data_IF_840721863563
#
_entry.id   IF_840721863563
#
_cell.length_a   1.000
_cell.length_b   1.000
_cell.length_c   1.000
_cell.angle_alpha   90.00
_cell.angle_beta   90.00
_cell.angle_gamma   90.00
#
_symmetry.space_group_name_H-M   'P 1'
#
loop_
_entity.id
_entity.type
_entity.pdbx_description
1 polymer ?
#
# COMPACT_ATOMS: atom_id res chain seq x y z
N UNK A 1 12.35 -29.86 20.93
CA UNK A 1 12.62 -28.84 19.43
C UNK A 1 13.89 -28.57 18.79
N UNK A 2 14.02 -29.11 17.85
CA UNK A 2 15.39 -28.43 17.05
C UNK A 2 15.25 -27.20 16.76
N UNK A 3 15.79 -26.41 17.46
CA UNK A 3 15.96 -25.13 16.98
C UNK A 3 17.21 -25.00 15.42
N UNK A 4 16.69 -24.34 14.53
CA UNK A 4 16.93 -24.27 13.56
C UNK A 4 18.15 -23.14 13.61
N UNK A 5 19.27 -22.77 13.67
CA UNK A 5 20.07 -21.40 14.41
C UNK A 5 19.84 -20.03 12.89
N UNK A 6 20.10 -20.84 11.44
CA UNK A 6 19.70 -19.68 10.60
C UNK A 6 18.53 -19.36 10.48
N UNK A 7 17.37 -19.53 11.51
CA UNK A 7 15.95 -19.12 11.04
C UNK A 7 15.78 -17.99 11.97
N UNK A 8 16.29 -18.50 13.32
CA UNK A 8 16.56 -17.76 14.70
C UNK A 8 17.64 -16.70 14.08
N UNK A 9 18.65 -16.78 13.62
CA UNK A 9 19.12 -15.47 12.30
C UNK A 9 18.58 -14.69 11.65
N UNK A 10 17.78 -15.12 10.90
CA UNK A 10 17.22 -14.55 10.08
C UNK A 10 15.89 -13.56 10.47
N UNK A 11 15.09 -14.04 12.06
CA UNK A 11 14.44 -13.42 12.47
C UNK A 11 14.90 -12.53 13.32
N UNK A 12 16.15 -12.82 13.88
CA UNK A 12 16.90 -11.50 14.62
C UNK A 12 17.61 -10.09 14.29
N UNK A 13 18.10 -10.50 12.81
CA UNK A 13 17.78 -9.66 11.52
C UNK A 13 16.44 -8.74 11.30
N UNK A 14 15.58 -9.33 11.42
CA UNK A 14 14.50 -8.64 10.76
C UNK A 14 14.05 -9.08 9.69
N UNK A 15 14.83 -10.26 9.03
CA UNK A 15 14.26 -10.90 7.75
C UNK A 15 12.95 -11.85 7.92
N UNK A 16 12.42 -11.45 7.92
CA UNK A 16 10.94 -12.16 8.33
C UNK A 16 10.28 -12.93 7.08
N UNK A 17 10.55 -12.35 6.20
CA UNK A 17 9.93 -12.88 4.63
C UNK A 17 11.01 -13.77 4.32
N UNK A 18 12.17 -13.63 4.16
CA UNK A 18 13.57 -14.89 4.17
C UNK A 18 13.25 -15.99 4.86
N UNK A 19 12.97 -15.84 6.42
CA UNK A 19 12.60 -16.81 7.19
C UNK A 19 12.01 -17.58 7.03
N UNK A 20 10.18 -17.01 6.71
CA UNK A 20 9.17 -17.97 6.03
C UNK A 20 9.46 -18.46 5.09
N UNK A 21 10.26 -18.07 3.85
CA UNK A 21 10.51 -18.54 2.62
C UNK A 21 11.79 -19.98 2.71
N UNK A 22 12.31 -19.86 3.80
CA UNK A 22 13.34 -20.70 3.76
C UNK A 22 12.69 -21.94 4.90
N UNK A 23 11.95 -21.90 5.85
CA UNK A 23 11.16 -22.67 6.56
C UNK A 23 10.17 -23.41 5.51
N UNK A 24 9.11 -22.27 4.56
CA UNK A 24 8.52 -23.20 2.90
C UNK A 24 9.62 -24.33 2.30
N UNK A 25 10.50 -23.77 2.09
CA UNK A 25 11.00 -23.95 0.96
C UNK A 25 12.03 -25.57 1.53
N UNK A 26 12.71 -25.42 2.94
CA UNK A 26 12.89 -26.60 3.74
C UNK A 26 11.95 -27.67 3.52
N UNK A 27 10.83 -27.62 3.71
CA UNK A 27 9.70 -28.96 3.81
C UNK A 27 9.45 -28.79 2.52
N UNK A 28 9.99 -28.70 0.91
CA UNK A 28 9.78 -28.99 -0.21
C UNK A 28 10.72 -29.88 -0.61
N UNK A 29 10.31 -30.95 -1.52
CA UNK A 29 11.49 -31.91 -1.81
C UNK A 29 11.88 -31.31 -2.96
N UNK A 30 10.65 -30.40 -3.87
CA UNK A 30 11.07 -29.79 -5.24
C UNK A 30 12.10 -28.64 -5.16
N UNK A 31 12.33 -28.32 -3.95
CA UNK A 31 13.42 -27.28 -3.55
C UNK A 31 14.78 -27.34 -3.60
N UNK A 32 15.13 -28.69 -3.41
CA UNK A 32 16.29 -29.73 -2.91
C UNK A 32 17.03 -29.19 -4.38
N UNK A 33 16.28 -29.65 -5.53
CA UNK A 33 16.27 -29.39 -6.97
C UNK A 33 16.79 -28.22 -7.25
N UNK A 34 17.04 -27.15 -6.59
CA UNK A 34 17.40 -25.78 -6.97
C UNK A 34 19.21 -25.20 -7.05
N UNK A 35 19.15 -24.56 -8.07
CA UNK A 35 20.96 -24.02 -7.61
C UNK A 35 20.46 -23.49 -6.38
N UNK A 36 22.07 -22.91 -6.22
CA UNK A 36 21.91 -22.14 -5.12
C UNK A 36 21.29 -20.56 -4.84
N UNK A 37 21.85 -19.93 -6.43
CA UNK A 37 20.81 -18.52 -7.01
C UNK A 37 19.80 -18.56 -6.70
N UNK A 38 18.90 -19.85 -7.46
CA UNK A 38 17.98 -19.63 -7.72
C UNK A 38 16.71 -19.77 -6.14
N UNK A 39 17.63 -20.72 -5.12
CA UNK A 39 17.43 -21.04 -3.66
C UNK A 39 17.09 -19.70 -3.03
N UNK A 40 18.25 -18.59 -3.02
CA UNK A 40 18.50 -17.17 -2.53
C UNK A 40 17.72 -15.73 -2.99
N UNK A 41 17.52 -16.39 -4.45
CA UNK A 41 16.63 -15.47 -4.94
C UNK A 41 15.12 -15.12 -4.48
N UNK A 42 14.14 -16.82 -4.61
CA UNK A 42 13.22 -16.76 -3.82
C UNK A 42 13.30 -16.48 -2.78
N UNK A 43 14.51 -16.33 -2.08
CA UNK A 43 14.17 -15.96 -0.36
C UNK A 43 14.25 -14.47 -0.67
N UNK A 44 15.28 -13.80 -1.00
CA UNK A 44 14.93 -12.30 -1.76
C UNK A 44 13.62 -11.51 -1.88
N UNK A 45 12.84 -12.29 -2.78
CA UNK A 45 11.78 -12.16 -3.81
C UNK A 45 10.80 -11.82 -2.47
N UNK A 46 10.88 -12.71 -1.62
CA UNK A 46 9.90 -13.15 -0.39
C UNK A 46 10.31 -11.73 0.61
N UNK A 47 11.53 -11.61 0.67
CA UNK A 47 11.43 -10.63 1.48
C UNK A 47 11.01 -9.02 1.18
N UNK A 48 11.49 -8.82 -0.43
CA UNK A 48 11.20 -7.66 -0.93
C UNK A 48 9.58 -7.27 -0.92
N UNK A 49 8.95 -8.37 -0.82
CA UNK A 49 7.18 -8.64 -1.06
C UNK A 49 6.68 -7.97 0.51
N UNK A 50 7.25 -8.91 1.20
CA UNK A 50 6.89 -8.77 2.86
C UNK A 50 7.61 -7.68 3.58
N UNK A 51 8.45 -7.14 3.31
CA UNK A 51 8.85 -5.22 3.09
C UNK A 51 7.11 -4.32 2.61
N UNK A 52 7.47 -4.66 1.45
CA UNK A 52 6.56 -4.15 0.72
C UNK A 52 5.46 -3.88 0.96
N UNK A 53 4.76 -5.07 1.32
CA UNK A 53 3.39 -5.11 2.11
C UNK A 53 3.19 -4.24 3.53
N UNK A 54 4.63 -4.61 4.28
CA UNK A 54 3.93 -3.71 5.37
C UNK A 54 4.26 -2.15 5.58
N UNK A 55 5.15 -1.98 4.70
CA UNK A 55 4.85 -0.45 4.57
C UNK A 55 3.62 0.31 3.38
N UNK A 56 3.28 -0.61 2.96
CA UNK A 56 1.62 -0.60 2.23
C UNK A 56 1.12 -0.10 3.25
N UNK A 57 0.89 -1.81 4.50
CA UNK A 57 -0.22 -1.65 5.25
C UNK A 57 -0.23 -0.22 6.85
N UNK A 58 1.63 0.20 6.73
CA UNK A 58 1.89 0.88 7.39
C UNK A 58 0.94 2.56 6.78
N UNK A 59 1.26 2.90 5.70
CA UNK A 59 0.77 4.13 5.00
C UNK A 59 -0.84 4.01 4.89
N UNK A 60 -1.72 3.15 4.91
CA UNK A 60 -2.73 3.02 4.78
C UNK A 60 -3.02 3.35 5.97
N UNK A 61 -2.65 2.92 7.42
CA UNK A 61 -3.30 2.95 8.98
C UNK A 61 -2.90 3.98 8.87
N UNK A 62 -1.58 5.07 8.28
CA UNK A 62 -1.52 6.56 9.06
C UNK A 62 -2.31 7.35 7.90
N UNK A 63 -2.71 6.86 7.19
CA UNK A 63 -3.78 7.74 5.94
C UNK A 63 -5.16 7.77 6.27
N UNK A 64 -5.67 7.00 7.33
CA UNK A 64 -7.12 6.64 8.14
C UNK A 64 -7.85 7.78 6.81
N UNK A 65 -8.13 6.77 5.87
CA UNK A 65 -8.91 6.63 4.90
C UNK A 65 -10.51 6.54 4.91
N UNK A 66 -11.47 7.63 4.53
CA UNK A 66 -12.39 7.58 5.45
C UNK A 66 -13.55 5.86 4.89
N UNK A 67 -12.67 5.47 3.55
CA UNK A 67 -13.73 4.68 2.80
C UNK A 67 -12.47 3.48 2.50
N UNK A 68 -12.93 2.14 2.61
CA UNK A 68 -12.11 1.38 2.21
C UNK A 68 -12.70 1.11 0.81
N UNK A 69 -11.85 1.84 0.13
CA UNK A 69 -12.08 1.86 -1.88
C UNK A 69 -10.67 1.57 -2.25
N UNK A 70 -11.12 0.45 -3.39
CA UNK A 70 -9.74 0.25 -3.91
C UNK A 70 -9.94 0.76 -5.54
N UNK A 71 -9.84 0.97 -6.54
CA UNK A 71 -9.49 1.15 -7.63
C UNK A 71 -9.84 0.15 -8.54
N UNK A 72 -9.79 -0.58 -8.14
CA UNK A 72 -10.32 -2.13 -9.04
C UNK A 72 -11.99 -2.28 -8.82
N UNK A 73 -12.24 -1.65 -8.09
CA UNK A 73 -13.88 -1.93 -6.98
C UNK A 73 -14.90 -0.77 -8.22
N UNK A 74 -14.15 0.18 -9.13
CA UNK A 74 -14.65 0.94 -9.56
C UNK A 74 -15.89 0.84 -10.60
N UNK A 75 -17.20 1.12 -10.14
CA UNK A 75 -18.37 0.81 -11.38
C UNK A 75 -18.30 1.94 -12.29
N UNK A 76 -17.60 1.89 -13.45
CA UNK A 76 -17.63 2.62 -14.42
C UNK A 76 -19.12 2.88 -15.64
N UNK A 77 -20.03 1.83 -14.96
CA UNK A 77 -21.14 1.63 -15.84
C UNK A 77 -22.30 2.52 -15.01
N UNK A 78 -21.96 3.13 -13.41
CA UNK A 78 -22.56 4.31 -12.87
C UNK A 78 -23.07 5.56 -13.96
N UNK A 79 -24.28 5.84 -14.30
CA UNK A 79 -24.25 7.48 -14.99
C UNK A 79 -23.87 8.31 -13.77
N UNK A 80 -22.40 8.40 -13.66
CA UNK A 80 -21.89 9.95 -13.10
C UNK A 80 -20.99 10.58 -13.67
N UNK A 81 -20.55 10.12 -15.29
CA UNK A 81 -19.85 10.94 -16.40
C UNK A 81 -18.44 10.81 -15.93
N UNK A 82 -18.12 10.00 -15.32
CA UNK A 82 -16.94 9.53 -15.38
C UNK A 82 -16.80 9.02 -16.37
N UNK A 83 -15.01 9.38 -16.72
CA UNK A 83 -14.41 8.96 -17.78
C UNK A 83 -13.14 8.01 -17.43
N UNK A 84 -13.28 6.45 -18.00
CA UNK A 84 -12.46 5.80 -17.48
C UNK A 84 -11.06 5.41 -17.49
N UNK A 85 -11.15 5.92 -18.94
CA UNK A 85 -9.37 6.16 -19.20
C UNK A 85 -8.93 7.38 -18.59
N UNK A 86 -9.07 8.36 -18.09
CA UNK A 86 -8.89 9.27 -17.09
C UNK A 86 -8.68 8.92 -15.90
N UNK A 87 -9.62 8.56 -15.70
CA UNK A 87 -9.23 7.75 -14.12
C UNK A 87 -8.25 6.75 -14.12
N UNK A 88 -8.20 5.96 -15.27
CA UNK A 88 -7.26 4.87 -15.08
C UNK A 88 -5.81 5.01 -14.97
N UNK A 89 -5.66 6.70 -15.82
CA UNK A 89 -4.83 7.59 -15.89
C UNK A 89 -4.23 8.11 -15.12
N UNK A 90 -4.81 8.66 -14.02
CA UNK A 90 -5.08 9.38 -12.84
C UNK A 90 -4.51 8.06 -11.65
N UNK A 91 -5.02 7.03 -11.43
CA UNK A 91 -4.32 5.45 -10.72
C UNK A 91 -3.09 5.58 -11.07
N UNK A 92 -2.13 6.35 -11.83
CA UNK A 92 -1.21 5.50 -11.74
C UNK A 92 -0.02 6.28 -11.09
N UNK A 93 -0.98 7.61 -10.45
CA UNK A 93 -0.40 8.53 -9.54
C UNK A 93 1.08 9.80 -9.94
N UNK A 94 1.11 9.64 -11.11
CA UNK A 94 2.11 10.56 -12.19
C UNK A 94 1.96 12.25 -11.77
N UNK A 95 0.62 12.55 -11.33
CA UNK A 95 0.58 13.42 -11.34
C UNK A 95 0.89 13.96 -9.90
N UNK A 96 0.75 13.29 -8.85
CA UNK A 96 1.42 13.38 -7.29
C UNK A 96 2.62 13.38 -7.56
N UNK A 97 3.27 12.92 -8.11
CA UNK A 97 4.78 12.77 -8.70
C UNK A 97 5.77 14.42 -9.24
N UNK A 98 4.44 14.87 -10.12
CA UNK A 98 4.64 15.79 -10.78
C UNK A 98 4.22 17.12 -9.81
N UNK A 99 3.41 17.23 -8.68
CA UNK A 99 2.75 17.93 -8.17
C UNK A 99 1.78 18.38 -8.26
N UNK A 100 1.08 18.02 -8.82
CA UNK A 100 -0.40 18.53 -9.38
C UNK A 100 -1.22 18.16 -8.40
N UNK A 101 -2.47 19.08 -8.26
CA UNK A 101 -3.25 18.91 -7.61
C UNK A 101 -4.35 18.83 -8.73
N UNK A 102 -5.35 18.03 -7.59
CA UNK A 102 -6.84 17.34 -8.52
C UNK A 102 -7.80 17.64 -7.88
N UNK A 103 -8.89 18.20 -8.67
CA UNK A 103 -10.51 18.85 -7.63
C UNK A 103 -10.94 17.34 -8.30
N UNK A 104 -12.19 17.06 -7.67
CA UNK A 104 -13.18 15.89 -8.23
C UNK A 104 -14.39 17.23 -7.75
N UNK A 105 -14.78 17.57 -8.48
CA UNK A 105 -16.32 18.00 -8.94
C UNK A 105 -17.79 17.58 -8.87
N UNK A 106 -18.84 17.57 -8.23
CA UNK A 106 -19.81 16.95 -8.74
C UNK A 106 -21.11 17.26 -7.81
N UNK A 107 -22.45 16.78 -8.06
CA UNK A 107 -23.21 16.92 -7.04
C UNK A 107 -23.10 16.00 -5.98
N UNK A 108 -23.96 16.25 -4.94
CA UNK A 108 -24.02 14.93 -3.72
C UNK A 108 -24.19 13.84 -4.21
N UNK A 109 -23.42 12.82 -3.06
CA UNK A 109 -24.29 11.48 -3.69
C UNK A 109 -23.36 10.67 -4.90
N UNK A 110 -22.86 11.55 -5.42
CA UNK A 110 -22.05 10.84 -6.67
C UNK A 110 -20.60 9.52 -6.18
N UNK A 111 -20.02 9.94 -5.16
CA UNK A 111 -19.21 9.06 -4.69
C UNK A 111 -17.81 9.84 -5.06
N UNK A 112 -17.62 10.90 -4.83
CA UNK A 112 -16.51 12.12 -5.15
C UNK A 112 -15.22 11.42 -4.12
N UNK A 113 -16.27 11.44 -2.64
CA UNK A 113 -15.07 11.05 -1.35
C UNK A 113 -14.76 9.84 -1.92
N UNK A 114 -15.46 8.58 -2.24
CA UNK A 114 -15.26 7.14 -2.31
C UNK A 114 -13.93 7.24 -3.24
N UNK A 115 -14.10 7.88 -4.90
CA UNK A 115 -12.90 8.05 -5.71
C UNK A 115 -11.68 8.32 -5.19
N UNK A 116 -11.98 9.27 -4.32
CA UNK A 116 -10.28 10.00 -3.78
C UNK A 116 -9.96 9.20 -2.59
N UNK A 117 -10.82 8.21 -1.86
CA UNK A 117 -10.32 7.19 -1.14
C UNK A 117 -9.54 6.15 -2.22
N UNK A 118 -9.87 5.81 -3.05
CA UNK A 118 -9.64 5.16 -4.11
C UNK A 118 -7.90 5.15 -4.39
N UNK A 119 -8.14 6.42 -4.54
CA UNK A 119 -6.77 7.49 -5.45
C UNK A 119 -5.31 7.58 -3.88
N UNK A 120 -6.05 7.32 -3.13
CA UNK A 120 -5.62 7.74 -1.78
C UNK A 120 -4.58 6.03 -1.50
N UNK A 121 -5.56 4.95 -1.26
CA UNK A 121 -5.52 4.28 -1.59
C UNK A 121 -4.40 3.20 -2.22
N UNK A 122 -4.77 3.51 -3.56
CA UNK A 122 -3.79 3.62 -4.78
C UNK A 122 -2.46 4.16 -4.53
N UNK A 123 -2.48 5.81 -3.92
CA UNK A 123 -1.08 6.01 -4.07
C UNK A 123 -0.01 5.46 -2.64
N UNK A 124 -0.70 5.01 -1.83
CA UNK A 124 -0.07 4.06 -0.52
C UNK A 124 0.21 3.38 -1.13
N UNK A 125 -0.09 2.38 -2.11
CA UNK A 125 0.50 1.11 -3.25
C UNK A 125 1.68 1.26 -3.93
N UNK A 126 1.73 2.58 -4.66
CA UNK A 126 3.07 3.18 -5.10
C UNK A 126 3.64 4.13 -4.09
N UNK A 127 3.63 3.39 -3.08
CA UNK A 127 5.18 4.29 -1.86
C UNK A 127 4.81 5.57 -1.28
N UNK A 128 3.91 6.36 -1.62
CA UNK A 128 3.37 7.58 -1.37
C UNK A 128 2.59 7.43 -0.05
N UNK A 129 2.90 8.62 0.64
CA UNK A 129 2.21 8.99 2.14
C UNK A 129 1.20 9.78 1.49
N UNK A 130 0.06 9.37 2.40
CA UNK A 130 -1.38 9.87 2.23
C UNK A 130 -1.96 10.27 3.79
N UNK A 131 -2.44 11.60 3.54
CA UNK A 131 -3.15 12.06 4.97
C UNK A 131 -4.89 12.17 4.50
N UNK A 132 -5.79 11.31 4.64
CA UNK A 132 -7.38 11.94 4.39
C UNK A 132 -7.62 12.86 5.96
N UNK A 133 -8.27 14.36 5.34
CA UNK A 133 -8.63 15.02 5.94
C UNK A 133 -9.97 15.89 5.70
N UNK A 134 -11.12 15.41 6.81
CA UNK A 134 -12.14 16.86 6.53
C UNK A 134 -11.67 18.17 6.90
N UNK A 135 -12.21 19.36 6.36
CA UNK A 135 -11.62 20.62 6.37
C UNK A 135 -12.07 21.30 7.89
N UNK A 136 -13.31 20.88 8.26
CA UNK A 136 -13.09 21.67 9.85
C UNK A 136 -12.65 20.99 10.70
N UNK A 137 -11.78 19.42 10.57
CA UNK A 137 -11.45 18.86 11.76
C UNK A 137 -9.44 19.23 11.25
N UNK A 138 -9.71 19.29 9.65
CA UNK A 138 -7.91 20.03 9.13
C UNK A 138 -7.71 21.16 10.49
N UNK A 139 -8.66 22.03 10.15
CA UNK A 139 -8.25 23.55 10.40
C UNK A 139 -8.07 23.03 12.26
N UNK A 140 -8.71 22.46 12.76
CA UNK A 140 -8.18 22.05 14.56
C UNK A 140 -7.04 21.55 14.79
N UNK A 141 -6.80 20.57 13.64
CA UNK A 141 -5.58 19.98 14.06
C UNK A 141 -4.38 20.71 13.87
N UNK A 142 -4.35 22.13 12.50
CA UNK A 142 -3.69 23.33 12.92
C UNK A 142 -3.76 23.76 14.05
N UNK A 143 -4.35 24.41 14.50
CA UNK A 143 -4.31 25.31 15.50
C UNK A 143 -4.03 24.32 16.50
N UNK A 144 -4.29 23.36 17.38
CA UNK A 144 -3.73 22.65 18.08
C UNK A 144 -1.87 22.47 17.80
N UNK A 145 -1.59 22.17 16.76
CA UNK A 145 0.07 22.19 16.00
C UNK A 145 0.28 24.08 16.67
N UNK A 146 0.04 24.57 16.18
CA UNK A 146 0.68 25.61 16.26
C UNK A 146 0.67 26.25 17.98
N UNK A 147 -0.39 25.51 18.61
CA UNK A 147 -0.32 25.57 20.32
C UNK A 147 0.87 25.31 21.26
N UNK A 148 1.84 24.16 20.36
CA UNK A 148 3.23 23.86 20.64
C UNK A 148 4.52 24.15 20.30
N UNK A 149 4.04 25.33 19.45
CA UNK A 149 5.29 25.94 18.92
C UNK A 149 6.19 26.52 19.90
#
# INVERSE_FOLDING_TARGET
>A
MLTNPTLDTLRDLGLSGMASAFQELDQQPEAQSLQHGEWLTLLLEREMTTRRQKRFEARARAAKLRHDAQVENIDFRAARGLDRNLFLKLSGCDWIRQHHSLLLIGPAGVGKSWLACALGHKACREDLSVAYHRVPRLFAALEIGRAHV
#
